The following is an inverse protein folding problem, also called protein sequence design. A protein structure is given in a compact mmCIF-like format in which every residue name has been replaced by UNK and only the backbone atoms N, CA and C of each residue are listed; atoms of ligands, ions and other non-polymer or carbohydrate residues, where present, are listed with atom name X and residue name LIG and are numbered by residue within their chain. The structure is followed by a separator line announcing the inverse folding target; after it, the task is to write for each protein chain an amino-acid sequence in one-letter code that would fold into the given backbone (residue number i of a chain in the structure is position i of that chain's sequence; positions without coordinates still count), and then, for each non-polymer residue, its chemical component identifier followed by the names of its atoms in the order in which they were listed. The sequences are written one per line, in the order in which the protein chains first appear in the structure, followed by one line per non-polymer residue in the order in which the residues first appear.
data_IF_235809854066
#
_entry.id   IF_235809854066
#
_cell.length_a   1.000
_cell.length_b   1.000
_cell.length_c   1.000
_cell.angle_alpha   90.00
_cell.angle_beta   90.00
_cell.angle_gamma   90.00
#
_symmetry.space_group_name_H-M   'P 1'
#
loop_
_entity.id
_entity.type
_entity.pdbx_description
1 polymer ?
#
# COMPACT_ATOMS: atom_id res chain seq x y z
N UNK A 1 -4.20 1.07 2.25
CA UNK A 1 -3.89 -0.25 2.86
C UNK A 1 -2.62 -1.25 2.39
N UNK A 2 -2.19 -0.82 1.12
CA UNK A 2 -1.00 -1.11 0.09
C UNK A 2 -0.09 -0.60 1.01
N UNK A 3 0.17 0.77 2.01
CA UNK A 3 1.44 1.60 2.37
C UNK A 3 1.58 0.68 3.99
N UNK A 4 1.02 -0.24 4.77
CA UNK A 4 1.30 -0.60 5.54
C UNK A 4 2.09 -1.86 5.27
N UNK A 5 1.48 -2.91 4.48
CA UNK A 5 1.97 -4.06 4.00
C UNK A 5 3.62 -4.43 3.86
N UNK A 6 4.05 -3.16 3.09
CA UNK A 6 5.20 -3.35 2.41
C UNK A 6 6.15 -2.81 3.85
N UNK A 7 5.94 -2.11 4.86
CA UNK A 7 6.55 -1.93 5.69
C UNK A 7 7.02 -3.14 7.25
N UNK A 8 6.16 -3.71 6.67
CA UNK A 8 6.18 -5.23 7.67
C UNK A 8 7.18 -6.19 6.98
N UNK A 9 7.64 -6.59 5.95
CA UNK A 9 8.13 -7.52 4.79
C UNK A 9 9.83 -7.26 5.58
N UNK A 10 10.15 -6.05 5.61
CA UNK A 10 11.82 -5.26 5.52
C UNK A 10 12.11 -5.63 6.86
N UNK A 11 11.49 -6.23 7.72
CA UNK A 11 12.04 -6.64 9.54
C UNK A 11 12.23 -7.88 9.03
N UNK A 12 12.38 -8.34 8.53
CA UNK A 12 12.73 -10.17 8.31
C UNK A 12 13.65 -10.37 7.91
N UNK A 13 14.35 -9.78 6.49
CA UNK A 13 15.81 -9.90 6.28
C UNK A 13 16.70 -9.44 6.37
N UNK A 14 16.96 -8.79 8.00
CA UNK A 14 18.00 -8.78 8.50
C UNK A 14 19.01 -9.70 9.68
N UNK A 15 18.56 -10.84 9.48
CA UNK A 15 19.23 -11.66 10.45
C UNK A 15 19.83 -12.84 9.52
N UNK A 16 20.90 -12.63 8.40
CA UNK A 16 21.63 -13.87 7.93
C UNK A 16 22.51 -13.84 7.25
N UNK A 17 23.26 -12.33 7.58
CA UNK A 17 24.71 -12.06 7.55
C UNK A 17 25.53 -12.16 8.72
N UNK A 18 25.40 -13.05 9.13
CA UNK A 18 27.03 -13.71 10.66
C UNK A 18 27.45 -14.86 10.42
N UNK A 19 28.25 -15.66 9.12
CA UNK A 19 28.81 -16.93 9.41
C UNK A 19 29.82 -17.16 8.25
N UNK A 20 30.84 -16.71 8.16
CA UNK A 20 32.00 -17.04 7.57
C UNK A 20 33.36 -16.07 7.72
N UNK A 21 33.52 -16.81 8.68
CA UNK A 21 35.18 -16.88 8.99
C UNK A 21 35.48 -17.45 10.33
N UNK A 22 36.08 -18.64 9.98
CA UNK A 22 37.10 -19.06 10.45
C UNK A 22 37.16 -20.25 10.89
N UNK A 23 38.46 -20.24 9.13
CA UNK A 23 38.67 -21.94 9.52
C UNK A 23 40.55 -22.44 9.30
N UNK A 24 40.66 -22.70 10.34
CA UNK A 24 42.37 -23.60 10.83
C UNK A 24 41.95 -23.79 11.83
N UNK A 25 42.45 -25.10 11.72
CA UNK A 25 42.94 -26.34 12.05
C UNK A 25 42.88 -26.82 14.17
N UNK A 26 42.14 -27.71 14.03
CA UNK A 26 42.70 -29.14 15.31
C UNK A 26 41.83 -29.63 15.04
N UNK A 27 42.94 -31.15 14.36
CA UNK A 27 42.34 -32.22 14.34
C UNK A 27 41.52 -33.18 15.40
N UNK A 28 40.47 -33.05 16.00
CA UNK A 28 39.76 -33.69 16.84
C UNK A 28 39.76 -35.11 16.65
N UNK A 29 39.63 -36.29 17.07
CA UNK A 29 39.27 -38.02 16.96
C UNK A 29 38.25 -37.79 17.83
N UNK A 30 36.78 -37.63 17.42
CA UNK A 30 35.69 -38.18 17.85
C UNK A 30 35.19 -39.05 16.94
N UNK A 31 34.76 -40.24 18.01
CA UNK A 31 33.97 -41.45 17.36
C UNK A 31 32.95 -40.86 16.61
N UNK A 32 32.62 -41.58 15.15
CA UNK A 32 31.34 -41.61 14.48
C UNK A 32 30.22 -42.17 15.22
N UNK A 33 29.07 -41.39 15.12
CA UNK A 33 28.11 -41.53 15.99
C UNK A 33 27.16 -41.78 14.54
N UNK A 34 26.72 -43.29 14.52
CA UNK A 34 26.32 -44.21 13.64
C UNK A 34 24.65 -44.47 14.08
N UNK A 35 24.01 -42.50 14.48
CA UNK A 35 22.60 -42.70 14.41
C UNK A 35 21.98 -43.14 13.16
N UNK A 36 21.14 -44.16 12.43
CA UNK A 36 19.95 -44.06 11.74
C UNK A 36 19.33 -43.17 12.16
N UNK A 37 18.71 -41.93 11.15
CA UNK A 37 18.03 -41.03 11.31
C UNK A 37 16.44 -41.24 11.99
N UNK A 38 16.18 -41.27 13.65
CA UNK A 38 15.29 -41.80 13.73
C UNK A 38 13.73 -41.74 12.73
N UNK A 39 13.15 -42.34 12.43
CA UNK A 39 12.03 -42.37 11.49
C UNK A 39 11.09 -41.74 12.00
N UNK A 40 10.58 -40.09 11.80
CA UNK A 40 9.50 -39.72 12.70
C UNK A 40 8.44 -40.71 12.46
N UNK A 41 8.08 -40.95 13.49
CA UNK A 41 6.35 -42.21 13.47
C UNK A 41 5.44 -40.96 12.45
N UNK A 42 4.85 -42.09 11.58
CA UNK A 42 3.93 -41.56 10.99
C UNK A 42 2.48 -41.26 12.02
N UNK A 43 2.52 -40.01 12.38
CA UNK A 43 1.65 -39.34 13.50
C UNK A 43 0.25 -38.99 12.22
N UNK A 44 -0.72 -40.24 12.54
CA UNK A 44 -2.37 -40.10 11.97
C UNK A 44 -2.65 -38.79 12.48
N UNK A 45 -2.93 -37.82 11.14
CA UNK A 45 -3.06 -36.73 11.74
C UNK A 45 -4.44 -36.59 11.38
N UNK A 46 -5.27 -36.29 12.59
CA UNK A 46 -6.28 -36.27 12.70
C UNK A 46 -7.32 -35.36 12.03
N UNK A 47 -8.38 -35.61 11.82
CA UNK A 47 -9.27 -35.19 10.28
C UNK A 47 -9.59 -33.59 10.44
N UNK A 48 -8.87 -32.60 11.40
CA UNK A 48 -8.87 -31.28 11.77
C UNK A 48 -7.96 -30.57 11.12
N UNK A 49 -6.30 -31.57 10.57
CA UNK A 49 -5.09 -30.96 10.38
C UNK A 49 -5.41 -30.05 9.03
N UNK A 50 -4.96 -28.59 9.10
CA UNK A 50 -5.01 -28.31 8.03
C UNK A 50 -3.78 -28.26 6.90
N UNK A 51 -4.00 -28.88 6.26
CA UNK A 51 -2.60 -28.95 5.30
C UNK A 51 -1.76 -27.87 5.11
N UNK A 52 -0.68 -28.00 5.17
CA UNK A 52 0.68 -26.64 5.14
C UNK A 52 0.66 -26.44 3.85
N UNK A 53 0.24 -26.86 2.63
CA UNK A 53 -0.12 -26.08 1.69
C UNK A 53 -0.92 -25.19 1.32
N UNK A 54 -2.10 -25.51 2.51
CA UNK A 54 -3.43 -24.34 2.67
C UNK A 54 -2.77 -23.08 2.81
N UNK A 55 -2.00 -22.83 3.63
CA UNK A 55 -1.50 -21.57 4.19
C UNK A 55 -0.69 -20.56 3.07
N UNK A 56 0.16 -21.48 1.82
CA UNK A 56 0.72 -20.99 0.98
C UNK A 56 0.00 -21.29 -0.20
N UNK A 57 -1.40 -21.38 -0.27
CA UNK A 57 -1.81 -21.52 -1.61
C UNK A 57 -2.56 -19.69 -2.00
N UNK A 58 -1.95 -19.63 -3.05
CA UNK A 58 -2.19 -18.66 -3.58
C UNK A 58 -4.03 -18.16 -3.66
N UNK A 59 -4.61 -17.26 -3.00
CA UNK A 59 -6.01 -17.26 -3.09
C UNK A 59 -6.17 -17.11 -4.65
N UNK A 60 -7.49 -17.45 -5.23
CA UNK A 60 -8.49 -17.53 -6.18
C UNK A 60 -9.09 -16.29 -6.74
N UNK A 61 -9.41 -15.36 -5.77
CA UNK A 61 -9.75 -13.61 -6.47
C UNK A 61 -8.71 -12.91 -5.40
N UNK A 62 -8.33 -11.84 -5.31
CA UNK A 62 -7.72 -10.93 -4.70
C UNK A 62 -7.51 -9.69 -4.81
N UNK A 63 -7.35 -8.70 -4.47
CA UNK A 63 -6.75 -7.34 -4.36
C UNK A 63 -7.84 -6.56 -5.57
N UNK A 64 -9.39 -6.79 -5.09
CA UNK A 64 -10.08 -6.31 -6.32
C UNK A 64 -9.97 -4.41 -6.01
N UNK A 65 -10.33 -3.93 -7.16
CA UNK A 65 -10.50 -2.63 -7.58
C UNK A 65 -11.86 -2.11 -8.51
N UNK A 66 -12.32 -0.80 -8.19
CA UNK A 66 -13.14 -0.94 -9.17
C UNK A 66 -12.80 0.77 -9.78
N UNK A 67 -12.91 0.15 -10.89
CA UNK A 67 -12.79 1.74 -11.87
C UNK A 67 -13.37 2.73 -11.83
N UNK A 68 -12.64 3.90 -12.42
CA UNK A 68 -13.25 5.48 -11.41
C UNK A 68 -14.33 5.55 -11.90
N UNK A 69 -14.53 5.32 -13.15
CA UNK A 69 -16.12 5.37 -13.77
C UNK A 69 -17.55 4.33 -12.81
N UNK A 70 -17.05 3.39 -12.32
CA UNK A 70 -17.91 2.26 -11.42
C UNK A 70 -18.03 1.14 -12.52
N UNK A 71 -17.67 0.85 -13.37
CA UNK A 71 -18.23 0.12 -14.73
C UNK A 71 -17.65 -1.11 -14.68
N UNK A 72 -16.20 -0.91 -14.15
CA UNK A 72 -15.23 -2.05 -13.95
C UNK A 72 -14.98 -2.64 -13.14
N UNK A 73 -14.46 -3.91 -12.31
CA UNK A 73 -13.72 -4.77 -11.49
C UNK A 73 -12.56 -5.05 -12.26
N UNK A 74 -11.48 -4.72 -11.26
CA UNK A 74 -9.83 -5.74 -11.85
C UNK A 74 -10.07 -6.12 -10.11
N UNK A 75 -8.99 -7.72 -10.69
CA UNK A 75 -8.61 -8.09 -9.61
C UNK A 75 -7.52 -9.04 -10.07
N UNK A 76 -6.81 -9.76 -8.72
CA UNK A 76 -5.88 -10.47 -9.47
C UNK A 76 -6.37 -11.96 -9.28
N UNK A 77 -5.69 -12.98 -10.21
CA UNK A 77 -6.84 -14.55 -9.92
C UNK A 77 -5.47 -15.11 -10.37
N UNK A 78 -5.13 -16.43 -10.25
CA UNK A 78 -3.64 -17.35 -10.76
C UNK A 78 -4.20 -17.86 -12.15
N UNK A 79 -3.06 -17.35 -12.99
CA UNK A 79 -3.46 -18.14 -14.21
C UNK A 79 -1.93 -19.02 -14.28
N UNK A 80 -2.06 -19.84 -14.71
CA UNK A 80 -0.46 -20.99 -15.29
C UNK A 80 0.25 -20.73 -13.74
N UNK A 81 -0.34 -20.75 -12.42
CA UNK A 81 0.44 -20.97 -10.90
C UNK A 81 0.95 -19.38 -11.09
N UNK A 82 0.68 -18.15 -11.03
CA UNK A 82 0.91 -17.28 -11.16
C UNK A 82 -0.09 -16.21 -10.96
N UNK A 83 -0.04 -14.97 -10.05
CA UNK A 83 -1.11 -14.21 -10.02
C UNK A 83 -0.80 -13.11 -10.88
N UNK A 84 -1.93 -12.96 -11.88
CA UNK A 84 -2.17 -11.64 -12.80
C UNK A 84 -4.00 -11.23 -12.68
N UNK A 85 -3.60 -10.01 -13.45
CA UNK A 85 -4.32 -9.04 -13.49
C UNK A 85 -5.65 -9.48 -14.28
N UNK A 86 -6.97 -9.63 -14.09
CA UNK A 86 -8.08 -9.91 -14.38
C UNK A 86 -8.95 -8.85 -14.60
N UNK A 87 -9.88 -8.30 -15.37
CA UNK A 87 -11.00 -7.32 -15.28
C UNK A 87 -12.39 -7.82 -15.81
N UNK A 88 -13.56 -7.20 -15.06
CA UNK A 88 -14.80 -7.90 -15.37
C UNK A 88 -16.23 -6.10 -15.37
N UNK A 89 -16.61 -6.77 -16.41
CA UNK A 89 -17.39 -5.62 -16.37
C UNK A 89 -17.88 -5.81 -15.09
N UNK A 90 -19.11 -4.97 -14.85
CA UNK A 90 -19.95 -4.83 -13.43
C UNK A 90 -21.33 -5.52 -13.87
N UNK A 91 -21.60 -6.39 -13.91
CA UNK A 91 -23.00 -6.80 -14.29
C UNK A 91 -23.07 -7.50 -14.96
N UNK A 92 -21.71 -8.66 -15.36
CA UNK A 92 -21.33 -9.76 -16.67
C UNK A 92 -20.48 -10.84 -15.76
N UNK A 93 -20.54 -11.83 -16.49
CA UNK A 93 -19.94 -12.80 -16.03
C UNK A 93 -18.57 -13.18 -16.61
N UNK A 94 -18.55 -12.18 -17.66
CA UNK A 94 -17.18 -12.71 -18.82
C UNK A 94 -15.74 -11.93 -18.01
N UNK A 95 -14.99 -12.55 -17.93
CA UNK A 95 -13.42 -11.98 -17.37
C UNK A 95 -12.64 -12.10 -17.86
N UNK A 96 -11.91 -10.99 -18.27
CA UNK A 96 -10.92 -11.29 -19.39
C UNK A 96 -9.62 -11.18 -18.81
N UNK A 97 -8.85 -11.93 -18.91
CA UNK A 97 -7.51 -11.86 -18.15
C UNK A 97 -6.54 -10.70 -19.51
N UNK A 98 -6.13 -9.94 -18.55
CA UNK A 98 -4.84 -8.88 -19.00
C UNK A 98 -3.79 -8.89 -19.20
N UNK A 99 -3.42 -9.57 -17.89
CA UNK A 99 -1.39 -10.18 -18.01
C UNK A 99 -1.31 -11.58 -18.22
N UNK A 100 -0.42 -11.98 -18.86
CA UNK A 100 0.02 -13.39 -19.00
C UNK A 100 1.59 -13.43 -18.15
N UNK A 101 1.42 -13.48 -17.05
CA UNK A 101 3.05 -13.47 -16.36
C UNK A 101 2.74 -15.15 -16.05
N UNK A 102 4.02 -15.70 -16.20
CA UNK A 102 4.32 -17.08 -16.48
C UNK A 102 5.35 -17.37 -15.24
N UNK A 103 6.82 -16.52 -15.17
CA UNK A 103 7.69 -16.84 -14.39
C UNK A 103 7.77 -16.41 -13.19
N UNK A 104 6.93 -15.12 -12.55
CA UNK A 104 6.82 -14.32 -11.72
C UNK A 104 5.62 -13.81 -11.17
N UNK A 105 4.97 -13.78 -10.10
CA UNK A 105 3.40 -12.70 -9.95
C UNK A 105 3.65 -11.88 -10.16
N UNK A 106 2.47 -10.88 -10.75
CA UNK A 106 2.25 -9.44 -10.59
C UNK A 106 2.63 -9.02 -9.24
N UNK A 107 3.16 -7.89 -8.86
CA UNK A 107 3.37 -7.26 -7.34
C UNK A 107 2.09 -6.74 -6.97
N UNK A 108 1.57 -6.30 -7.87
CA UNK A 108 0.60 -4.98 -8.05
C UNK A 108 0.25 -4.22 -8.80
N UNK A 109 -1.15 -4.01 -9.38
CA UNK A 109 -1.65 -2.82 -10.34
C UNK A 109 -2.87 -1.93 -9.99
N UNK A 110 -2.50 -0.86 -10.47
CA UNK A 110 -3.73 0.14 -10.12
C UNK A 110 -4.18 0.79 -11.99
N UNK A 111 -5.51 1.46 -11.44
CA UNK A 111 -5.72 2.13 -12.58
C UNK A 111 -5.31 2.99 -13.33
N UNK A 112 -5.29 3.59 -14.48
CA UNK A 112 -4.69 4.75 -15.58
C UNK A 112 -5.82 5.13 -16.04
N UNK A 113 -6.30 6.15 -15.39
CA UNK A 113 -7.77 5.80 -15.52
C UNK A 113 -8.67 4.98 -15.90
N UNK A 114 -9.90 5.17 -16.77
CA UNK A 114 -10.47 4.52 -17.15
C UNK A 114 -10.65 2.98 -18.45
N UNK A 115 -9.61 3.38 -18.98
CA UNK A 115 -9.38 2.28 -19.74
C UNK A 115 -8.09 1.94 -20.29
N UNK A 116 -7.34 2.11 -18.94
CA UNK A 116 -6.07 1.20 -18.68
C UNK A 116 -5.36 0.70 -17.36
N UNK A 117 -4.49 -0.43 -17.19
CA UNK A 117 -3.73 -1.19 -16.46
C UNK A 117 -2.83 -0.62 -16.02
N UNK A 118 -1.94 0.06 -14.94
CA UNK A 118 -0.79 0.01 -14.72
C UNK A 118 -0.79 -1.19 -13.91
N UNK A 119 1.07 -2.11 -14.02
CA UNK A 119 1.26 -3.07 -13.01
C UNK A 119 2.62 -3.73 -12.94
N UNK A 120 2.99 -3.51 -11.43
CA UNK A 120 4.37 -3.73 -11.32
C UNK A 120 5.04 -5.35 -11.08
N UNK A 121 5.76 -5.58 -11.69
CA UNK A 121 6.46 -6.79 -11.99
C UNK A 121 7.91 -6.91 -12.34
N UNK A 122 8.84 -7.51 -11.48
CA UNK A 122 9.92 -7.76 -11.32
C UNK A 122 10.36 -9.31 -12.38
N UNK A 123 12.01 -9.07 -12.66
CA UNK A 123 12.01 -10.26 -13.60
C UNK A 123 13.21 -11.08 -12.97
N UNK A 124 12.97 -12.38 -12.57
CA UNK A 124 13.81 -14.08 -12.22
C UNK A 124 13.72 -13.29 -10.62
N UNK A 125 13.12 -12.92 -10.11
CA UNK A 125 13.47 -12.74 -8.74
C UNK A 125 14.17 -11.36 -8.11
N UNK A 126 14.44 -10.65 -8.86
CA UNK A 126 15.64 -9.97 -8.99
C UNK A 126 15.41 -8.33 -8.28
N UNK A 127 13.58 -8.47 -7.42
CA UNK A 127 13.20 -7.27 -6.77
C UNK A 127 13.47 -5.91 -7.21
N UNK A 128 13.83 -6.03 -8.72
CA UNK A 128 13.82 -4.74 -9.57
C UNK A 128 11.99 -4.45 -9.96
N UNK A 129 11.64 -4.21 -8.97
CA UNK A 129 10.36 -3.89 -9.67
C UNK A 129 9.82 -2.78 -10.96
N UNK A 130 9.52 -3.16 -11.80
CA UNK A 130 9.19 -1.80 -12.71
C UNK A 130 7.54 -1.71 -12.98
N UNK A 131 7.50 -0.22 -14.16
CA UNK A 131 6.20 -0.13 -13.88
C UNK A 131 5.88 -0.79 -15.81
N UNK A 132 4.96 -1.17 -15.96
CA UNK A 132 4.35 -1.38 -17.03
C UNK A 132 3.16 -1.38 -17.16
N UNK A 133 1.91 -1.01 -18.58
CA UNK A 133 0.78 -0.51 -18.57
C UNK A 133 0.59 -1.75 -20.11
N UNK A 134 -0.89 -1.76 -20.02
CA UNK A 134 -1.55 -2.26 -20.57
C UNK A 134 -3.24 -1.89 -20.74
N UNK A 135 -3.86 -1.79 -21.98
CA UNK A 135 -5.22 -1.22 -22.17
C UNK A 135 -5.76 -2.47 -21.57
N UNK A 136 -7.56 -1.98 -21.35
CA UNK A 136 -8.26 -3.26 -20.52
C UNK A 136 -8.82 -4.19 -22.34
N UNK A 137 -8.75 -3.44 -23.65
CA UNK A 137 -9.05 -4.20 -24.64
C UNK A 137 -7.73 -5.64 -24.60
N UNK A 138 -6.64 -5.18 -23.78
CA UNK A 138 -5.26 -6.32 -24.39
C UNK A 138 -4.47 -5.39 -25.17
N UNK A 139 -4.71 -4.42 -25.19
CA UNK A 139 -3.84 -3.23 -26.54
C UNK A 139 -3.13 -2.92 -25.76
N UNK A 140 -1.85 -1.91 -26.66
CA UNK A 140 -0.85 -1.06 -26.15
C UNK A 140 -0.30 -1.61 -25.20
N UNK A 141 0.63 -2.98 -24.63
CA UNK A 141 1.36 -2.99 -23.29
C UNK A 141 2.75 -2.42 -23.45
N UNK A 142 3.34 -2.14 -22.75
CA UNK A 142 4.18 -1.00 -22.69
C UNK A 142 4.41 -1.47 -20.89
N UNK A 143 6.28 -1.82 -21.27
CA UNK A 143 7.03 -0.84 -19.97
C UNK A 143 7.72 0.65 -19.91
N UNK A 144 6.65 1.09 -19.00
CA UNK A 144 7.11 2.57 -18.49
C UNK A 144 8.25 2.81 -18.50
N UNK A 145 8.74 1.65 -17.65
CA UNK A 145 10.56 2.03 -17.13
C UNK A 145 11.12 1.26 -17.68
N UNK A 146 11.43 1.34 -18.71
CA UNK A 146 12.48 0.08 -19.58
C UNK A 146 14.25 0.26 -19.36
N UNK A 147 14.46 0.52 -17.89
CA UNK A 147 15.93 0.43 -17.65
C UNK A 147 16.12 -0.69 -16.94
N UNK A 148 17.49 -1.53 -16.97
CA UNK A 148 18.19 -1.81 -16.36
C UNK A 148 18.41 -1.73 -14.87
N UNK A 149 18.24 -2.77 -14.12
CA UNK A 149 18.37 -2.85 -12.80
C UNK A 149 17.70 -1.48 -11.87
N UNK A 150 16.80 -1.39 -11.67
CA UNK A 150 15.86 -0.63 -11.20
C UNK A 150 14.86 -0.40 -10.72
N UNK A 151 14.39 -0.20 -9.73
CA UNK A 151 13.14 -0.60 -8.70
C UNK A 151 12.36 1.17 -8.68
N UNK A 152 11.01 0.85 -9.06
CA UNK A 152 9.77 1.47 -8.74
C UNK A 152 8.79 1.52 -7.85
N UNK A 153 8.59 2.56 -7.39
CA UNK A 153 7.27 2.77 -6.40
C UNK A 153 6.53 3.67 -6.85
N UNK A 154 5.61 3.25 -7.05
CA UNK A 154 3.99 4.67 -6.60
C UNK A 154 3.96 5.43 -5.98
N UNK A 155 4.64 6.46 -6.16
CA UNK A 155 4.02 7.55 -4.97
C UNK A 155 3.10 8.39 -5.05
N UNK A 156 2.36 8.69 -6.29
CA UNK A 156 0.56 8.88 -6.22
C UNK A 156 0.22 8.76 -7.79
N UNK A 157 -0.77 8.06 -7.68
CA UNK A 157 -1.59 7.30 -9.01
C UNK A 157 -2.31 8.50 -9.62
N UNK A 158 -2.51 9.78 -9.09
CA UNK A 158 -2.89 11.29 -9.74
C UNK A 158 -4.36 10.87 -10.73
N UNK A 159 -4.95 10.41 -9.69
CA UNK A 159 -6.84 9.43 -10.25
C UNK A 159 -7.28 10.77 -10.95
N UNK A 160 -7.09 12.18 -10.62
CA UNK A 160 -7.48 13.56 -11.24
C UNK A 160 -6.92 13.76 -12.78
N UNK A 161 -5.32 13.02 -12.92
CA UNK A 161 -4.89 13.40 -14.08
C UNK A 161 -4.43 11.95 -14.49
N UNK A 162 -5.37 11.21 -15.44
CA UNK A 162 -5.74 9.61 -16.03
C UNK A 162 -3.88 9.69 -16.70
N UNK A 163 -3.55 10.49 -17.38
CA UNK A 163 -2.47 10.44 -18.71
C UNK A 163 -0.76 10.60 -17.65
N UNK A 164 -1.16 10.38 -16.17
CA UNK A 164 0.03 10.63 -15.59
C UNK A 164 0.36 9.84 -14.35
N UNK A 165 1.48 9.47 -13.76
CA UNK A 165 1.57 8.93 -12.38
C UNK A 165 2.71 9.76 -11.75
N UNK A 166 2.76 9.73 -10.47
CA UNK A 166 4.04 9.50 -9.51
C UNK A 166 4.62 8.38 -9.44
N UNK A 167 5.76 8.74 -9.74
CA UNK A 167 6.89 7.13 -9.36
C UNK A 167 8.09 7.79 -8.95
N UNK A 168 8.21 6.82 -7.64
CA UNK A 168 9.99 6.87 -6.99
C UNK A 168 11.06 5.84 -7.79
N UNK A 169 12.19 6.80 -8.18
CA UNK A 169 13.24 5.29 -9.42
C UNK A 169 14.09 5.77 -8.89
N UNK A 170 15.10 4.35 -8.60
CA UNK A 170 16.46 4.55 -8.67
C UNK A 170 17.48 4.27 -9.94
N UNK A 171 16.88 5.37 -10.64
CA UNK A 171 17.93 5.31 -11.85
C UNK A 171 19.13 5.95 -11.65
N UNK A 172 19.15 7.42 -10.94
CA UNK A 172 20.16 8.20 -10.67
C UNK A 172 21.54 7.21 -9.88
N UNK A 173 21.08 6.86 -8.50
CA UNK A 173 21.94 5.96 -8.00
C UNK A 173 20.69 5.04 -7.34
N UNK A 174 21.09 3.54 -7.04
CA UNK A 174 20.87 2.30 -7.19
C UNK A 174 20.27 2.07 -4.96
N UNK A 175 20.50 3.29 -4.34
CA UNK A 175 20.26 3.55 -3.35
C UNK A 175 19.38 4.32 -2.95
N UNK A 176 18.23 5.29 -4.47
CA UNK A 176 18.00 6.81 -3.73
C UNK A 176 16.68 6.60 -5.01
N UNK A 177 15.61 6.63 -4.28
CA UNK A 177 14.90 7.01 -5.27
C UNK A 177 14.38 8.68 -5.22
N UNK A 178 14.36 8.99 -6.55
CA UNK A 178 13.79 10.18 -6.98
C UNK A 178 12.62 10.28 -7.50
N UNK A 179 11.71 11.33 -7.83
CA UNK A 179 10.34 11.54 -7.95
C UNK A 179 10.57 11.53 -9.60
N UNK A 180 9.82 10.80 -10.23
CA UNK A 180 9.11 11.32 -11.61
C UNK A 180 7.97 11.51 -11.67
N UNK A 181 7.77 12.52 -12.22
CA UNK A 181 6.16 12.89 -13.62
C UNK A 181 6.40 11.81 -14.69
N UNK A 182 5.79 10.72 -14.56
CA UNK A 182 5.70 9.95 -15.58
C UNK A 182 4.17 9.77 -16.58
N UNK A 183 4.32 10.28 -18.18
CA UNK A 183 2.70 10.29 -18.41
C UNK A 183 3.12 8.72 -19.11
N UNK A 184 1.68 8.22 -18.95
CA UNK A 184 1.70 6.85 -19.49
C UNK A 184 0.87 6.34 -20.53
N UNK A 185 0.43 7.23 -20.89
CA UNK A 185 0.56 7.17 -22.77
C UNK A 185 1.94 7.47 -23.66
N UNK A 186 2.74 8.16 -23.36
CA UNK A 186 3.80 8.35 -23.88
C UNK A 186 5.21 7.78 -23.61
N UNK A 187 5.00 7.48 -21.95
CA UNK A 187 6.33 7.19 -21.90
C UNK A 187 7.44 8.23 -21.39
N UNK A 188 6.68 9.43 -21.30
CA UNK A 188 7.98 10.65 -21.01
C UNK A 188 7.97 10.88 -19.63
N UNK A 189 8.92 10.85 -19.07
CA UNK A 189 9.52 11.01 -17.87
C UNK A 189 10.08 12.72 -17.29
N UNK A 190 9.45 13.33 -16.43
CA UNK A 190 10.13 14.30 -15.79
C UNK A 190 10.74 14.29 -14.14
N UNK A 191 11.94 14.28 -14.18
CA UNK A 191 12.40 14.63 -12.78
C UNK A 191 11.37 15.57 -11.64
N UNK A 192 11.31 15.52 -10.69
CA UNK A 192 10.78 16.34 -10.21
C UNK A 192 10.96 16.44 -8.48
N UNK A 193 11.85 15.50 -8.14
CA UNK A 193 12.40 15.85 -7.07
C UNK A 193 13.36 14.80 -6.82
N UNK A 194 14.60 15.26 -6.52
CA UNK A 194 15.94 14.41 -6.20
C UNK A 194 16.02 14.04 -4.93
N UNK A 195 16.23 12.92 -4.62
CA UNK A 195 16.86 12.57 -3.12
C UNK A 195 18.12 12.58 -2.84
N UNK A 196 18.53 14.06 -2.07
CA UNK A 196 19.34 14.43 -1.31
C UNK A 196 20.40 13.00 -0.37
N UNK A 197 19.49 11.85 -0.58
CA UNK A 197 20.51 10.94 0.09
C UNK A 197 19.49 10.90 1.41
N UNK A 198 18.62 11.31 1.97
CA UNK A 198 18.14 11.16 3.54
C UNK A 198 16.59 10.74 3.22
N UNK A 199 16.03 11.30 1.87
CA UNK A 199 14.83 10.83 2.02
C UNK A 199 14.31 9.73 2.05
N UNK A 200 13.14 9.58 3.28
CA UNK A 200 12.56 8.11 3.19
C UNK A 200 10.95 7.44 2.61
N UNK A 201 10.25 9.44 2.05
CA UNK A 201 9.12 9.38 1.74
C UNK A 201 8.69 10.32 1.08
N UNK A 202 7.39 10.59 0.45
CA UNK A 202 7.27 11.64 -0.18
C UNK A 202 5.59 12.05 -0.02
N UNK A 203 5.00 12.56 -0.16
CA UNK A 203 3.39 12.83 -0.32
C UNK A 203 3.16 13.99 -1.35
N UNK A 204 2.16 13.78 -2.04
CA UNK A 204 1.54 14.97 -2.83
C UNK A 204 0.10 15.67 -1.52
N UNK A 205 -0.32 16.46 -2.73
CA UNK A 205 -1.21 17.50 -1.89
C UNK A 205 -2.49 17.16 -2.61
N UNK A 206 -4.16 17.39 -3.01
CA UNK A 206 -4.97 16.66 -3.26
C UNK A 206 -5.08 17.03 -5.15
N UNK A 207 -4.40 18.19 -5.40
CA UNK A 207 -3.68 18.56 -6.98
C UNK A 207 -2.77 18.26 -7.52
N UNK A 208 -2.25 16.67 -6.55
CA UNK A 208 -1.22 15.99 -7.48
C UNK A 208 0.20 16.55 -7.18
N UNK A 209 0.50 17.53 -6.55
CA UNK A 209 1.62 18.49 -6.48
C UNK A 209 2.49 17.69 -5.44
N UNK A 210 3.47 17.56 -5.67
CA UNK A 210 4.73 16.82 -4.55
C UNK A 210 4.92 17.90 -3.61
N UNK A 211 4.19 17.98 -2.34
CA UNK A 211 4.72 19.11 -1.47
C UNK A 211 5.08 18.81 -0.04
N UNK A 212 5.08 17.50 0.35
CA UNK A 212 6.13 16.99 1.38
C UNK A 212 7.22 15.77 0.81
N UNK A 213 7.68 15.57 1.91
CA UNK A 213 8.82 14.90 1.83
C UNK A 213 9.33 14.25 3.18
N UNK A 214 9.51 13.19 3.76
CA UNK A 214 10.53 12.78 4.92
C UNK A 214 11.68 12.24 5.34
N UNK A 215 12.00 12.77 6.18
CA UNK A 215 13.53 12.26 6.65
C UNK A 215 13.49 11.32 7.66
N UNK A 216 14.20 10.28 7.97
CA UNK A 216 14.81 9.30 8.99
C UNK A 216 16.18 8.78 8.93
N UNK A 217 16.59 9.32 10.52
CA UNK A 217 18.01 8.89 10.67
C UNK A 217 18.33 7.71 11.67
N UNK A 218 17.55 7.19 12.23
CA UNK A 218 16.79 5.81 13.37
C UNK A 218 16.91 6.61 14.32
N UNK A 219 16.71 7.93 14.50
CA UNK A 219 16.59 8.74 16.40
C UNK A 219 15.66 9.64 15.86
N UNK A 220 15.70 10.39 14.89
CA UNK A 220 14.94 11.32 14.59
C UNK A 220 14.00 11.06 13.11
N UNK A 221 12.49 11.71 13.01
CA UNK A 221 11.86 11.95 11.91
C UNK A 221 11.93 13.78 11.30
N UNK A 222 11.84 13.54 10.21
CA UNK A 222 11.67 15.07 10.15
C UNK A 222 10.50 15.17 8.75
N UNK A 223 9.71 15.97 8.70
CA UNK A 223 8.67 16.78 7.72
C UNK A 223 9.16 17.70 6.90
N UNK A 224 9.45 17.39 6.00
CA UNK A 224 9.89 18.60 4.96
C UNK A 224 8.57 19.49 4.35
N UNK A 225 8.79 20.62 3.79
CA UNK A 225 7.74 21.28 2.62
C UNK A 225 8.14 21.78 1.83
N UNK A 226 7.65 21.94 0.73
CA UNK A 226 7.44 23.14 -0.57
C UNK A 226 6.10 24.16 -0.22
N UNK A 227 5.90 24.95 -1.16
CA UNK A 227 5.03 25.84 -1.54
C UNK A 227 3.93 24.98 -3.01
N UNK A 228 5.31 25.19 -4.01
CA UNK A 228 5.71 24.89 -5.03
C UNK A 228 6.41 23.61 -5.68
N UNK A 229 6.40 22.92 -6.66
CA UNK A 229 7.26 22.25 -7.11
C UNK A 229 8.85 22.67 -7.79
N UNK A 230 8.45 23.66 -7.96
CA UNK A 230 9.79 24.57 -8.04
C UNK A 230 10.55 25.20 -7.14
N UNK A 231 9.92 24.99 -5.68
CA UNK A 231 10.36 25.10 -4.29
C UNK A 231 11.32 24.32 -3.81
N UNK A 232 12.04 24.79 -3.02
CA UNK A 232 12.97 23.70 -2.27
C UNK A 232 12.60 23.22 -0.82
N UNK A 233 12.41 22.30 -0.53
CA UNK A 233 12.28 21.52 0.59
C UNK A 233 12.44 22.13 1.70
N UNK A 234 12.22 22.62 2.64
CA UNK A 234 12.40 23.14 4.25
C UNK A 234 12.08 22.03 5.40
N UNK A 235 12.28 21.92 5.98
CA UNK A 235 12.30 21.05 7.48
C UNK A 235 11.13 22.16 8.18
N UNK A 236 10.26 21.70 8.36
CA UNK A 236 8.98 22.40 9.00
C UNK A 236 9.03 21.54 10.56
N UNK A 237 9.30 20.31 10.82
CA UNK A 237 9.33 19.92 11.63
C UNK A 237 10.07 18.69 12.16
N UNK A 238 10.83 18.23 12.98
CA UNK A 238 11.53 17.13 13.68
C UNK A 238 11.11 16.76 14.89
N UNK A 239 10.68 15.57 14.86
CA UNK A 239 10.26 15.19 16.13
C UNK A 239 11.11 13.59 16.49
N UNK A 240 11.63 12.95 17.61
CA UNK A 240 12.89 11.93 18.17
C UNK A 240 11.62 10.58 17.59
N UNK A 241 12.48 9.39 18.41
CA UNK A 241 11.47 7.89 17.93
C UNK A 241 10.53 7.71 19.26
N UNK A 242 10.14 8.70 20.29
CA UNK A 242 8.95 8.94 20.71
C UNK A 242 8.16 9.15 20.31
N UNK A 243 8.11 10.82 19.72
CA UNK A 243 6.84 11.18 19.21
C UNK A 243 6.57 11.20 17.67
N UNK A 244 5.38 11.15 17.35
CA UNK A 244 5.36 10.81 16.21
C UNK A 244 4.20 12.17 15.55
N UNK A 245 4.54 12.53 14.43
CA UNK A 245 3.28 13.03 13.69
C UNK A 245 3.12 12.79 12.29
N UNK A 246 2.29 12.01 11.91
CA UNK A 246 2.29 11.15 10.72
C UNK A 246 1.37 12.12 9.90
N UNK A 247 1.41 12.75 8.73
CA UNK A 247 0.40 13.29 7.63
C UNK A 247 -0.24 12.39 7.41
N UNK A 248 -1.55 12.17 6.80
CA UNK A 248 -2.22 11.57 6.19
C UNK A 248 -2.70 11.77 5.41
N UNK A 249 -3.01 12.95 4.70
CA UNK A 249 -3.43 13.71 3.63
C UNK A 249 -3.54 15.36 3.76
N UNK A 250 -3.70 16.08 2.94
CA UNK A 250 -3.81 17.44 3.26
C UNK A 250 -5.21 18.18 3.79
N UNK A 251 -5.56 18.86 3.86
CA UNK A 251 -6.81 19.80 3.76
C UNK A 251 -7.38 20.07 1.98
N UNK A 252 -8.63 19.75 2.55
CA UNK A 252 -8.95 20.01 1.13
C UNK A 252 -8.43 21.26 0.42
N UNK A 253 -8.15 21.93 0.80
CA UNK A 253 -7.96 23.90 0.13
C UNK A 253 -6.01 23.25 0.57
N UNK A 254 -6.00 22.26 0.54
CA UNK A 254 -3.85 21.91 0.45
C UNK A 254 -3.22 23.17 0.86
N UNK A 255 -3.90 23.54 2.39
CA UNK A 255 -3.05 24.60 2.86
C UNK A 255 -2.51 24.02 4.41
N UNK A 256 -3.22 23.21 5.30
CA UNK A 256 -3.10 22.60 5.92
C UNK A 256 -3.22 20.57 6.30
N UNK A 257 -2.84 20.08 6.82
CA UNK A 257 -2.17 18.73 7.20
C UNK A 257 -3.02 18.04 8.06
N UNK A 258 -4.21 17.07 7.63
CA UNK A 258 -4.85 15.78 8.42
C UNK A 258 -3.76 14.39 9.19
N UNK A 259 -3.28 15.31 10.41
CA UNK A 259 -2.04 14.43 11.03
C UNK A 259 -2.65 13.43 11.83
N UNK A 260 -1.74 12.23 11.99
CA UNK A 260 -2.12 11.43 13.45
C UNK A 260 -0.99 11.71 14.10
N UNK A 261 -0.74 11.84 15.72
CA UNK A 261 0.14 13.19 16.04
C UNK A 261 -0.13 12.29 17.86
N UNK A 262 1.08 11.85 18.24
CA UNK A 262 1.18 11.06 19.97
C UNK A 262 2.29 12.66 20.53
N UNK A 263 2.32 13.84 19.62
CA UNK A 263 3.10 14.34 20.86
C UNK A 263 2.41 14.89 21.76
N UNK A 264 3.42 14.95 22.92
CA UNK A 264 2.86 15.66 24.49
C UNK A 264 1.96 14.48 25.18
N UNK A 265 1.88 13.12 24.72
CA UNK A 265 0.30 12.43 24.80
C UNK A 265 0.88 10.64 24.41
N UNK A 266 0.21 9.87 25.14
CA UNK A 266 0.47 8.45 24.77
C UNK A 266 -0.30 7.96 23.84
N UNK A 267 -1.09 8.75 23.68
CA UNK A 267 -1.69 7.51 22.38
C UNK A 267 -1.83 8.94 21.10
N UNK A 268 -1.70 8.47 19.47
CA UNK A 268 -2.15 8.80 18.30
C UNK A 268 -3.61 9.75 18.58
N UNK A 269 -3.85 10.98 17.73
CA UNK A 269 -4.97 11.34 17.32
C UNK A 269 -5.19 11.91 16.60
N UNK A 270 -5.82 12.23 15.92
CA UNK A 270 -6.76 13.19 14.75
C UNK A 270 -6.10 14.44 14.63
N UNK A 271 -5.34 15.23 14.52
CA UNK A 271 -4.99 16.54 14.34
C UNK A 271 -5.48 17.27 12.81
N UNK A 272 -5.68 18.79 13.21
CA UNK A 272 -5.25 19.76 11.77
C UNK A 272 -3.74 20.35 12.34
N UNK A 273 -2.96 19.90 11.67
CA UNK A 273 -1.54 20.53 11.95
C UNK A 273 -1.62 21.46 10.76
N UNK A 274 -0.71 23.19 10.93
CA UNK A 274 -0.67 23.78 10.46
C UNK A 274 0.44 24.46 10.29
N UNK A 275 0.95 23.71 8.68
CA UNK A 275 2.17 23.83 8.26
C UNK A 275 3.01 25.56 8.08
N UNK A 276 2.06 26.45 8.17
CA UNK A 276 3.11 27.33 8.49
C UNK A 276 3.80 28.09 9.81
N UNK A 277 2.83 27.31 11.10
CA UNK A 277 3.57 27.65 12.33
C UNK A 277 3.62 26.16 12.57
N UNK A 278 3.85 25.30 11.94
CA UNK A 278 4.51 23.74 12.41
C UNK A 278 3.89 23.19 13.38
N UNK A 279 2.83 23.27 14.06
CA UNK A 279 1.55 23.13 15.35
C UNK A 279 0.15 22.25 14.68
N UNK A 280 -0.19 21.71 16.08
CA UNK A 280 -1.02 20.78 16.15
C UNK A 280 -2.13 22.22 16.53
N UNK A 281 -3.43 22.41 15.50
CA UNK A 281 -4.19 23.14 16.11
C UNK A 281 -5.65 22.87 16.29
N UNK A 282 -6.38 21.77 16.22
CA UNK A 282 -7.55 21.19 16.11
C UNK A 282 -7.25 19.44 16.06
N UNK A 283 -7.76 19.36 17.67
CA UNK A 283 -7.67 17.93 18.32
C UNK A 283 -9.43 17.64 17.34
N UNK A 284 -9.34 16.86 16.34
CA UNK A 284 -10.79 16.20 15.80
C UNK A 284 -11.27 14.96 16.54
N UNK A 285 -10.29 14.09 16.84
CA UNK A 285 -10.64 12.79 17.21
C UNK A 285 -9.62 12.33 18.08
N UNK A 286 -9.70 11.33 19.79
CA UNK A 286 -8.71 10.63 20.24
C UNK A 286 -9.81 9.49 20.46
N UNK A 287 -9.13 8.05 20.67
CA UNK A 287 -9.38 7.45 21.42
C UNK A 287 -9.30 6.59 22.25
N UNK A 288 -10.16 6.51 23.69
CA UNK A 288 -9.63 6.54 25.29
C UNK A 288 -8.88 5.20 25.15
N UNK A 289 -8.56 3.99 24.72
CA UNK A 289 -7.88 3.32 24.86
C UNK A 289 -6.65 2.71 23.62
N UNK A 290 -7.34 3.55 22.58
CA UNK A 290 -5.76 2.88 21.42
C UNK A 290 -5.23 3.78 20.63
N UNK A 291 -4.32 3.48 19.96
CA UNK A 291 -4.11 4.81 19.02
C UNK A 291 -4.98 4.60 17.74
N UNK A 292 -5.16 6.19 17.19
CA UNK A 292 -6.34 5.70 15.38
C UNK A 292 -5.50 5.43 15.00
N UNK A 293 -6.45 4.73 13.84
CA UNK A 293 -5.67 3.92 12.61
C UNK A 293 -5.41 4.65 11.45
N UNK A 294 -6.71 5.20 10.74
CA UNK A 294 -6.79 6.03 9.86
C UNK A 294 -7.93 6.65 9.88
N UNK A 295 -7.71 8.08 9.46
CA UNK A 295 -8.86 8.84 8.72
C UNK A 295 -9.50 8.86 7.60
N UNK A 296 -10.67 9.17 6.93
CA UNK A 296 -11.18 8.70 6.04
C UNK A 296 -11.94 9.92 5.32
N UNK A 297 -12.13 10.32 4.03
CA UNK A 297 -12.57 11.29 3.19
C UNK A 297 -13.40 10.72 1.96
N UNK A 298 -13.75 11.80 1.69
CA UNK A 298 -14.51 11.62 0.29
C UNK A 298 -13.69 12.57 -0.99
N UNK A 299 -13.78 12.42 -1.60
CA UNK A 299 -12.72 13.19 -2.76
C UNK A 299 -13.93 13.56 -3.25
N UNK A 300 -15.06 13.08 -3.71
CA UNK A 300 -16.09 13.65 -4.38
C UNK A 300 -16.31 15.05 -4.02
N UNK A 301 -16.92 14.99 -2.07
CA UNK A 301 -17.35 15.91 -1.70
C UNK A 301 -16.48 16.72 -0.94
N UNK A 302 -15.18 16.85 -0.44
CA UNK A 302 -14.14 17.53 -0.31
C UNK A 302 -14.15 17.73 1.23
N UNK A 303 -14.75 16.16 2.13
CA UNK A 303 -14.87 16.33 3.52
C UNK A 303 -14.42 14.77 4.30
N UNK A 304 -13.89 15.25 5.41
CA UNK A 304 -13.38 13.82 6.14
C UNK A 304 -14.58 13.54 6.77
N UNK A 305 -14.55 12.27 6.23
CA UNK A 305 -15.49 11.34 6.42
C UNK A 305 -15.80 10.42 7.64
N UNK A 306 -14.44 9.96 8.67
CA UNK A 306 -14.37 9.94 9.86
C UNK A 306 -12.99 9.33 10.25
N UNK A 307 -13.02 8.39 11.07
CA UNK A 307 -10.97 8.19 11.64
C UNK A 307 -11.82 6.85 12.18
N UNK A 308 -10.83 5.79 12.06
CA UNK A 308 -11.21 4.17 12.87
C UNK A 308 -9.93 4.41 13.88
N UNK A 309 -10.43 3.21 14.79
CA UNK A 309 -9.05 2.60 15.65
C UNK A 309 -9.38 1.05 15.45
N UNK A 310 -8.42 0.78 16.23
CA UNK A 310 -8.38 -1.01 16.12
C UNK A 310 -8.19 -1.36 17.42
N UNK A 311 -9.14 -1.83 18.12
CA UNK A 311 -9.76 -2.23 19.64
C UNK A 311 -9.39 -4.55 19.20
N UNK A 312 -10.67 -4.97 19.76
CA UNK A 312 -10.52 -6.17 19.39
C UNK A 312 -10.92 -6.47 18.06
N UNK A 313 -11.19 -4.85 16.91
CA UNK A 313 -12.24 -4.85 16.20
C UNK A 313 -11.94 -3.40 15.41
N UNK A 314 -11.74 -3.58 14.31
CA UNK A 314 -12.17 -2.02 13.66
C UNK A 314 -13.57 -1.26 14.45
N UNK A 315 -13.05 -0.17 15.27
CA UNK A 315 -14.17 0.90 15.57
C UNK A 315 -13.93 1.72 14.70
N UNK A 316 -14.95 2.82 14.38
CA UNK A 316 -15.03 3.73 13.58
C UNK A 316 -16.18 5.12 14.70
N UNK A 317 -15.35 6.27 14.10
CA UNK A 317 -16.32 7.39 14.58
C UNK A 317 -16.39 8.12 13.26
N UNK A 318 -17.78 8.11 12.29
CA UNK A 318 -18.02 9.12 11.24
C UNK A 318 -18.70 10.53 11.90
N UNK A 319 -18.22 11.32 11.23
CA UNK A 319 -17.89 12.64 10.89
C UNK A 319 -19.58 12.84 9.62
N UNK A 320 -19.74 12.33 8.83
CA UNK A 320 -20.31 12.64 7.59
C UNK A 320 -21.51 11.44 7.94
N UNK A 321 -22.51 11.94 7.78
CA UNK A 321 -24.14 11.08 8.04
C UNK A 321 -24.10 9.97 7.17
N UNK A 322 -24.07 10.31 6.03
CA UNK A 322 -24.31 9.56 4.42
C UNK A 322 -23.17 8.14 4.66
N UNK A 323 -21.84 8.67 5.20
CA UNK A 323 -20.75 7.32 5.15
C UNK A 323 -21.21 6.47 6.45
N UNK A 324 -21.87 6.98 7.68
CA UNK A 324 -22.57 6.40 8.70
C UNK A 324 -23.27 5.50 8.41
N UNK A 325 -24.46 6.18 8.35
CA UNK A 325 -25.85 5.27 7.16
C UNK A 325 -25.65 4.45 6.29
N UNK A 326 -24.15 4.22 5.16
CA UNK A 326 -23.64 3.65 4.61
C UNK A 326 -23.49 2.42 4.93
N UNK A 327 -22.43 2.82 6.05
CA UNK A 327 -21.87 1.51 6.81
C UNK A 327 -23.25 1.00 7.71
N UNK A 328 -23.73 1.12 8.47
CA UNK A 328 -24.90 0.77 9.09
C UNK A 328 -25.86 -0.34 8.06
N UNK A 329 -26.09 0.10 6.94
CA UNK A 329 -27.27 -0.46 6.44
C UNK A 329 -25.96 -1.71 5.28
N UNK A 330 -24.85 -1.61 5.80
CA UNK A 330 -24.34 -2.56 4.96
C UNK A 330 -24.24 -3.71 5.85
N UNK A 331 -23.63 -3.29 7.36
CA UNK A 331 -24.11 -3.85 8.77
C UNK A 331 -24.91 -4.86 8.41
N UNK A 332 -26.08 -4.05 8.53
CA UNK A 332 -27.48 -4.65 8.28
C UNK A 332 -27.69 -5.83 7.52
N UNK A 333 -27.50 -5.92 6.26
CA UNK A 333 -26.97 -6.79 5.12
C UNK A 333 -26.54 -7.80 5.21
N UNK A 334 -25.69 -7.56 5.94
CA UNK A 334 -24.35 -8.56 6.17
C UNK A 334 -23.92 -8.99 7.49
N UNK A 335 -24.73 -9.34 8.41
CA UNK A 335 -24.82 -9.97 9.56
C UNK A 335 -23.63 -11.43 10.37
N UNK A 336 -23.27 -10.97 11.37
CA UNK A 336 -22.18 -11.68 11.79
C UNK A 336 -20.69 -11.64 11.25
N UNK A 337 -20.23 -10.88 10.25
CA UNK A 337 -19.38 -10.86 9.82
C UNK A 337 -19.01 -9.32 9.89
N UNK A 338 -17.43 -8.75 10.05
CA UNK A 338 -17.04 -8.03 9.85
C UNK A 338 -17.01 -7.26 8.42
N UNK A 339 -17.49 -6.23 8.66
CA UNK A 339 -17.86 -5.22 6.78
C UNK A 339 -17.23 -3.98 6.11
N UNK A 340 -16.19 -3.92 5.63
CA UNK A 340 -15.35 -2.39 5.73
C UNK A 340 -15.99 -2.21 4.12
N UNK A 341 -16.15 -0.97 3.82
CA UNK A 341 -15.87 -0.19 2.47
C UNK A 341 -14.36 -0.09 1.94
N UNK A 342 -14.27 -1.22 0.92
CA UNK A 342 -12.68 -1.29 0.44
C UNK A 342 -12.28 -0.25 -0.39
N UNK A 343 -13.57 0.51 -1.37
CA UNK A 343 -13.43 0.91 -2.83
C UNK A 343 -14.62 1.83 -3.04
N UNK A 344 -14.53 2.89 -3.42
CA UNK A 344 -15.56 3.34 -4.33
C UNK A 344 -15.16 4.31 -5.52
N UNK A 345 -16.45 4.15 -6.06
CA UNK A 345 -15.94 4.61 -7.61
C UNK A 345 -15.83 5.97 -7.44
N UNK A 346 -15.53 7.58 -8.33
CA UNK A 346 -15.09 8.71 -7.80
C UNK A 346 -16.94 9.38 -7.90
N UNK A 347 -17.73 8.97 -8.03
CA UNK A 347 -19.25 8.87 -7.89
C UNK A 347 -19.80 8.47 -7.03
N UNK A 348 -18.69 8.04 -5.99
CA UNK A 348 -19.67 7.64 -4.82
C UNK A 348 -20.89 6.44 -4.94
N UNK A 349 -21.23 6.03 -6.30
CA UNK A 349 -22.49 5.24 -6.60
C UNK A 349 -21.99 3.38 -6.90
N UNK A 350 -21.10 3.18 -6.99
CA UNK A 350 -20.98 1.68 -6.86
C UNK A 350 -19.89 1.81 -5.55
N UNK A 351 -19.56 0.55 -4.68
CA UNK A 351 -18.87 0.41 -3.22
C UNK A 351 -18.58 -1.00 -3.87
N UNK A 352 -17.18 -1.53 -3.51
CA UNK A 352 -16.73 -2.62 -3.07
C UNK A 352 -16.43 -2.71 -1.87
N UNK A 353 -16.99 -3.65 -1.62
CA UNK A 353 -17.20 -4.31 -0.20
C UNK A 353 -16.44 -5.41 0.64
N UNK A 354 -15.95 -5.60 1.17
CA UNK A 354 -15.11 -6.94 1.84
C UNK A 354 -15.40 -7.35 3.23
N UNK A 355 -15.94 -8.54 3.26
CA UNK A 355 -16.47 -9.02 4.68
C UNK A 355 -15.12 -9.74 5.20
N UNK A 356 -15.55 -9.97 6.71
CA UNK A 356 -14.26 -11.20 7.42
C UNK A 356 -14.89 -11.33 8.47
N UNK A 357 -14.23 -12.37 8.90
CA UNK A 357 -14.80 -12.72 10.54
C UNK A 357 -13.43 -13.59 10.93
N UNK A 358 -13.51 -14.17 12.07
CA UNK A 358 -12.22 -15.27 13.01
C UNK A 358 -12.67 -16.96 12.46
N UNK A 359 -13.34 -16.45 11.73
CA UNK A 359 -14.18 -17.84 10.99
C UNK A 359 -14.18 -18.37 9.77
N UNK A 360 -14.32 -17.11 9.01
CA UNK A 360 -14.29 -17.03 7.27
C UNK A 360 -13.02 -15.76 6.76
N UNK A 361 -12.66 -16.57 5.48
CA UNK A 361 -11.78 -15.98 5.25
C UNK A 361 -12.46 -13.94 4.51
N UNK A 362 -13.59 -14.03 4.47
CA UNK A 362 -14.71 -13.12 4.10
C UNK A 362 -14.54 -13.01 2.54
N UNK A 363 -15.90 -12.49 1.85
CA UNK A 363 -16.05 -12.33 0.15
C UNK A 363 -15.90 -10.99 0.19
N UNK A 364 -15.95 -10.54 -1.15
CA UNK A 364 -16.36 -9.21 -1.33
C UNK A 364 -17.30 -9.10 -2.65
N UNK A 365 -17.82 -8.17 -2.45
CA UNK A 365 -19.90 -7.59 -3.15
C UNK A 365 -19.34 -6.45 -3.92
N UNK A 366 -20.47 -5.96 -4.71
CA UNK A 366 -20.57 -4.96 -5.36
C UNK A 366 -21.73 -4.60 -5.08
#
# INVERSE_FOLDING_TARGET
MLKKIFSMIITILLLQECANTINQGSQDTSPALNSKPDTIPDVELSSNYIPLEDFFKNPEKTAYKISHDGKMVAFMQPWESRMNVHIQTIGSDEITRLTSATERDIAGYLWLGNNRIGYIQDTGGDENFRLFAINIDGSNQADLTPFDSVQVRIVDDLEDIPEEVLIGMNKRDQRLHDVYRLNVITGEMKIIAENPGNISGWQTDHDGKLRLAFTADGVNTSMLYRLTEQDTFRVILTTDFREEVNPMFFTFDNKNLYVSSNRNRDKSALYIFDIETATETDLIFEHNEVDISWAMYSKKRKVLTGVSAYTSKMEYKFFDEWRENLQKDLESQLPGVEVRLSDLDDNETMALVRTFSDKTRGAYYL
#
